data_IF_588893527077
#
_entry.id   IF_588893527077
#
_cell.length_a   1.000
_cell.length_b   1.000
_cell.length_c   1.000
_cell.angle_alpha   90.00
_cell.angle_beta   90.00
_cell.angle_gamma   90.00
#
_symmetry.space_group_name_H-M   'P 1'
#
loop_
_entity.id
_entity.type
_entity.pdbx_description
1 polymer ?
#
# COMPACT_ATOMS: atom_id res chain seq x y z
N UNK A 1 16.36 26.71 0.65
CA UNK A 1 16.50 25.36 0.67
C UNK A 1 17.34 24.67 2.00
N UNK A 2 18.75 25.11 1.80
CA UNK A 2 20.06 24.96 2.17
C UNK A 2 19.91 25.81 3.75
N UNK A 3 19.36 26.98 4.31
CA UNK A 3 19.42 27.13 5.33
C UNK A 3 18.67 26.81 6.37
N UNK A 4 18.15 25.78 6.09
CA UNK A 4 16.83 25.33 6.94
C UNK A 4 18.22 23.57 8.07
N UNK A 5 18.38 22.99 6.42
CA UNK A 5 19.34 22.18 6.78
C UNK A 5 20.53 22.40 7.05
N UNK A 6 20.97 23.53 6.68
CA UNK A 6 22.57 24.07 7.98
C UNK A 6 22.26 24.73 9.15
N UNK A 7 21.00 25.28 9.38
CA UNK A 7 20.60 25.62 10.96
C UNK A 7 20.15 23.93 11.68
N UNK A 8 19.84 23.20 11.21
CA UNK A 8 19.33 21.60 12.06
C UNK A 8 20.70 21.12 12.21
N UNK A 9 21.49 21.02 11.10
CA UNK A 9 23.16 20.48 11.46
C UNK A 9 24.13 21.22 12.63
N UNK A 10 23.63 22.90 12.17
CA UNK A 10 24.41 23.97 13.63
C UNK A 10 23.77 23.46 14.77
N UNK A 11 22.27 22.98 14.94
CA UNK A 11 22.16 22.65 16.20
C UNK A 11 21.88 21.59 16.68
N UNK A 12 22.44 20.40 16.06
CA UNK A 12 22.79 19.14 15.94
C UNK A 12 24.54 19.12 16.55
N UNK A 13 25.57 19.89 16.35
CA UNK A 13 26.77 20.69 16.60
C UNK A 13 26.73 20.38 17.92
N UNK A 14 25.70 21.07 18.94
CA UNK A 14 25.78 21.89 19.80
C UNK A 14 25.10 20.63 21.38
N UNK A 15 24.50 19.85 20.30
CA UNK A 15 23.60 18.30 21.08
C UNK A 15 24.82 17.09 21.39
N UNK A 16 24.80 16.19 22.28
CA UNK A 16 25.48 15.00 22.37
C UNK A 16 24.58 14.10 21.86
N UNK A 17 24.52 13.82 20.65
CA UNK A 17 23.59 12.62 19.80
C UNK A 17 23.60 11.49 20.09
N UNK A 18 24.14 10.96 21.27
CA UNK A 18 24.74 9.85 21.83
C UNK A 18 23.51 9.63 22.89
N UNK A 19 23.93 10.76 23.63
CA UNK A 19 22.40 11.65 24.74
C UNK A 19 21.04 11.31 24.22
N UNK A 20 20.63 12.07 23.51
CA UNK A 20 20.01 12.36 22.78
C UNK A 20 19.08 11.04 22.04
N UNK A 21 19.86 10.11 21.96
CA UNK A 21 19.27 8.71 21.09
C UNK A 21 19.26 7.74 22.19
N UNK A 22 20.26 8.11 23.57
CA UNK A 22 19.96 7.62 25.27
C UNK A 22 18.22 7.61 25.32
N UNK A 23 18.52 8.87 25.55
CA UNK A 23 17.06 9.65 26.49
C UNK A 23 15.93 9.15 25.53
N UNK A 24 15.66 9.34 23.94
CA UNK A 24 14.57 8.69 23.11
C UNK A 24 14.56 7.47 23.74
N UNK A 25 15.91 5.89 23.80
CA UNK A 25 15.62 4.40 23.56
C UNK A 25 14.62 4.88 24.89
N UNK A 26 15.03 4.89 25.84
CA UNK A 26 14.27 4.93 27.44
C UNK A 26 12.52 5.67 27.14
N UNK A 27 12.65 6.41 26.45
CA UNK A 27 11.43 7.35 26.56
C UNK A 27 10.05 6.18 25.31
N UNK A 28 11.24 5.98 24.08
CA UNK A 28 10.37 4.75 23.56
C UNK A 28 9.93 3.29 23.82
N UNK A 29 10.87 2.59 25.05
CA UNK A 29 10.73 1.63 25.60
C UNK A 29 9.80 1.80 26.88
N UNK A 30 9.87 3.31 27.29
CA UNK A 30 8.64 3.13 28.55
C UNK A 30 7.05 3.51 27.36
N UNK A 31 7.16 3.70 26.18
CA UNK A 31 5.73 3.99 25.05
C UNK A 31 5.53 2.57 24.88
N UNK A 32 6.62 1.56 24.72
CA UNK A 32 6.08 0.43 24.08
C UNK A 32 5.68 -0.15 25.33
N UNK A 33 6.28 -0.29 26.27
CA UNK A 33 6.14 -1.12 27.70
C UNK A 33 4.60 -0.51 28.20
N UNK A 34 4.08 0.73 28.23
CA UNK A 34 2.46 1.10 28.33
C UNK A 34 1.69 1.20 27.81
N UNK A 35 2.09 0.26 26.33
CA UNK A 35 1.01 0.00 25.20
C UNK A 35 0.48 1.63 24.54
N UNK A 36 1.42 2.36 24.61
CA UNK A 36 0.99 3.70 24.22
C UNK A 36 0.87 5.07 25.16
N UNK A 37 0.87 4.57 26.14
CA UNK A 37 0.79 5.92 27.45
C UNK A 37 1.92 6.53 26.78
N UNK A 38 1.61 7.80 26.26
CA UNK A 38 2.38 8.90 26.44
C UNK A 38 3.04 10.10 27.49
N UNK A 39 3.72 9.93 28.26
CA UNK A 39 3.85 11.04 29.07
C UNK A 39 3.41 12.31 28.51
N UNK A 40 3.40 12.86 29.33
CA UNK A 40 2.93 14.69 28.81
C UNK A 40 4.00 14.99 28.41
N UNK A 41 4.30 15.49 27.26
CA UNK A 41 5.57 16.11 26.56
C UNK A 41 5.13 17.45 26.33
N UNK A 42 5.21 18.24 27.72
CA UNK A 42 4.83 19.63 27.53
C UNK A 42 5.62 20.75 27.45
N UNK A 43 6.76 20.21 26.66
CA UNK A 43 7.72 21.02 25.98
C UNK A 43 7.98 21.32 24.89
N UNK A 44 8.07 22.29 23.97
CA UNK A 44 8.48 22.15 22.39
C UNK A 44 9.70 21.86 22.41
N UNK A 45 10.62 21.91 23.06
CA UNK A 45 11.78 21.37 22.80
C UNK A 45 12.18 20.53 22.84
N UNK A 46 11.33 19.74 23.67
CA UNK A 46 11.60 17.88 23.88
C UNK A 46 10.58 17.36 22.27
N UNK A 47 9.70 18.23 21.67
CA UNK A 47 9.07 17.74 20.31
C UNK A 47 9.86 18.38 19.67
N UNK A 48 11.01 19.59 19.39
CA UNK A 48 11.87 19.49 18.58
C UNK A 48 12.86 18.53 18.97
N UNK A 49 13.46 17.66 19.43
CA UNK A 49 14.84 16.83 20.02
C UNK A 49 14.03 15.13 19.30
N UNK A 50 12.66 15.13 19.86
CA UNK A 50 11.93 13.90 19.04
C UNK A 50 11.89 13.63 17.59
N UNK A 51 11.62 14.95 17.09
CA UNK A 51 11.67 15.38 15.51
C UNK A 51 13.11 15.16 15.04
N UNK A 52 14.21 15.43 15.36
CA UNK A 52 15.65 15.19 14.58
C UNK A 52 15.95 14.50 14.81
N UNK A 53 15.71 13.60 16.03
CA UNK A 53 15.77 11.41 15.98
C UNK A 53 14.84 11.02 15.32
N UNK A 54 13.75 11.59 15.35
CA UNK A 54 12.60 10.91 14.05
C UNK A 54 14.07 10.88 12.61
N UNK A 55 14.08 11.76 12.13
CA UNK A 55 14.50 12.19 11.28
C UNK A 55 16.24 11.54 10.85
N UNK A 56 17.25 11.78 12.16
CA UNK A 56 17.98 10.98 11.97
C UNK A 56 18.03 8.92 11.64
N UNK A 57 16.77 8.69 12.62
CA UNK A 57 16.25 7.04 12.61
C UNK A 57 15.92 7.03 10.95
N UNK A 58 15.39 8.51 10.03
CA UNK A 58 14.75 8.14 8.83
C UNK A 58 16.13 8.14 7.91
N UNK A 59 16.93 8.37 8.01
CA UNK A 59 18.37 8.55 7.73
C UNK A 59 19.00 6.94 7.57
N UNK A 60 19.16 6.66 9.01
CA UNK A 60 19.49 5.15 8.94
C UNK A 60 18.79 4.42 8.56
N UNK A 61 17.51 4.22 8.89
CA UNK A 61 16.39 3.30 7.83
C UNK A 61 16.92 3.44 6.41
N UNK A 62 17.03 4.18 5.68
CA UNK A 62 17.53 4.69 4.21
C UNK A 62 18.96 3.99 3.60
N UNK A 63 20.14 3.76 4.61
CA UNK A 63 21.07 3.73 4.55
C UNK A 63 21.10 2.05 4.70
N UNK A 64 20.52 1.83 5.92
CA UNK A 64 20.36 0.35 5.28
C UNK A 64 19.07 -0.15 5.01
N UNK A 65 18.34 0.25 4.00
CA UNK A 65 17.78 -0.43 3.08
C UNK A 65 19.16 -0.76 1.84
N UNK A 66 19.98 0.21 1.72
CA UNK A 66 20.49 0.43 0.52
C UNK A 66 21.55 -0.53 0.36
N UNK A 67 21.85 -0.83 1.83
CA UNK A 67 22.95 -2.14 2.41
C UNK A 67 22.31 -3.03 1.81
N UNK A 68 20.53 -3.20 2.29
CA UNK A 68 20.44 -5.12 1.82
C UNK A 68 19.96 -5.23 0.77
N UNK A 69 19.37 -3.83 -0.34
CA UNK A 69 19.19 -4.23 -1.82
C UNK A 69 20.55 -4.44 -2.46
N UNK A 70 21.81 -3.84 -1.62
CA UNK A 70 23.21 -3.96 -2.33
C UNK A 70 23.51 -5.90 -2.15
N UNK A 71 23.27 -6.02 -0.53
CA UNK A 71 23.23 -8.01 -0.71
C UNK A 71 22.33 -8.67 -1.29
N UNK A 72 21.07 -8.24 -1.30
CA UNK A 72 20.12 -8.95 -2.26
C UNK A 72 20.61 -9.05 -4.04
N UNK A 73 20.86 -7.74 -4.31
CA UNK A 73 21.50 -7.85 -5.59
C UNK A 73 22.99 -8.68 -5.56
N UNK A 74 23.86 -8.89 -4.89
CA UNK A 74 24.99 -9.79 -4.51
C UNK A 74 24.40 -11.46 -4.83
N UNK A 75 23.77 -11.69 -4.01
CA UNK A 75 22.89 -13.04 -3.87
C UNK A 75 22.01 -13.51 -5.17
N UNK A 76 21.35 -12.51 -5.43
CA UNK A 76 20.85 -12.59 -7.08
C UNK A 76 21.80 -13.10 -8.18
N UNK A 77 22.97 -12.12 -8.11
CA UNK A 77 23.89 -12.77 -8.95
C UNK A 77 24.81 -14.25 -8.72
N UNK A 78 24.71 -14.34 -7.64
CA UNK A 78 25.26 -15.95 -7.20
C UNK A 78 24.21 -16.94 -8.21
N UNK A 79 22.67 -16.62 -7.16
CA UNK A 79 21.81 -17.74 -7.34
C UNK A 79 21.95 -17.97 -9.20
N UNK A 80 21.69 -16.39 -9.89
CA UNK A 80 22.01 -16.90 -11.51
C UNK A 80 22.82 -17.77 -12.27
N UNK A 81 24.04 -17.21 -11.77
CA UNK A 81 25.09 -17.84 -12.03
C UNK A 81 24.92 -19.73 -11.84
N UNK A 82 24.17 -19.94 -10.19
CA UNK A 82 23.91 -21.31 -9.94
C UNK A 82 23.05 -21.90 -11.23
N UNK A 83 21.33 -20.84 -11.42
CA UNK A 83 20.83 -21.47 -12.46
C UNK A 83 21.34 -21.78 -14.27
N UNK A 84 22.31 -21.00 -14.05
CA UNK A 84 23.09 -21.29 -15.19
C UNK A 84 24.04 -22.70 -15.39
N UNK A 85 24.33 -22.73 -14.40
CA UNK A 85 24.82 -23.76 -14.26
C UNK A 85 24.60 -25.09 -14.07
N UNK A 86 23.05 -24.94 -13.51
CA UNK A 86 22.08 -26.17 -13.27
C UNK A 86 21.50 -26.40 -14.71
N UNK A 87 21.17 -24.80 -16.00
CA UNK A 87 20.61 -25.29 -17.21
C UNK A 87 22.28 -26.06 -17.82
N UNK A 88 23.16 -25.62 -17.83
CA UNK A 88 24.50 -26.45 -18.67
C UNK A 88 24.73 -27.83 -17.90
N UNK A 89 23.80 -28.31 -16.66
CA UNK A 89 24.30 -29.88 -16.32
C UNK A 89 22.77 -30.40 -16.69
N UNK A 90 21.85 -29.55 -17.01
CA UNK A 90 20.14 -30.08 -17.33
C UNK A 90 21.01 -30.47 -18.94
N UNK A 91 21.45 -29.44 -19.79
CA UNK A 91 21.60 -29.69 -21.31
C UNK A 91 22.41 -30.84 -21.34
N UNK A 92 23.57 -31.50 -20.99
CA UNK A 92 24.63 -32.40 -20.81
C UNK A 92 24.04 -33.45 -20.33
N UNK A 93 22.76 -33.56 -19.43
CA UNK A 93 22.47 -34.63 -18.49
C UNK A 93 20.50 -34.75 -20.48
N UNK A 94 20.44 -34.25 -20.51
CA UNK A 94 19.82 -34.33 -22.49
C UNK A 94 20.66 -34.91 -23.11
N UNK A 95 21.06 -34.09 -23.27
CA UNK A 95 22.30 -34.69 -24.79
C UNK A 95 22.55 -35.85 -24.34
N UNK A 96 23.45 -36.53 -23.23
CA UNK A 96 23.58 -38.09 -23.16
C UNK A 96 22.45 -38.87 -23.30
N UNK A 97 21.02 -38.27 -22.61
CA UNK A 97 19.59 -39.22 -23.00
C UNK A 97 19.23 -39.64 -23.93
N UNK A 98 19.50 -38.57 -24.60
CA UNK A 98 18.74 -38.78 -26.33
C UNK A 98 20.08 -39.56 -27.34
N UNK A 99 20.98 -38.84 -27.24
CA UNK A 99 21.67 -39.48 -28.37
C UNK A 99 22.56 -40.47 -27.92
N UNK A 100 23.14 -41.08 -26.57
CA UNK A 100 23.82 -42.03 -25.91
C UNK A 100 22.56 -43.44 -25.11
N UNK A 101 21.86 -42.48 -24.54
CA UNK A 101 21.11 -43.25 -23.73
C UNK A 101 19.55 -43.68 -24.76
N UNK A 102 19.86 -43.35 -25.63
CA UNK A 102 18.35 -43.52 -26.84
C UNK A 102 17.10 -43.20 -26.33
N UNK A 103 16.95 -42.65 -26.00
CA UNK A 103 16.25 -41.71 -24.52
C UNK A 103 15.14 -42.60 -23.92
N UNK A 104 16.05 -44.08 -23.68
CA UNK A 104 15.53 -44.72 -21.89
C UNK A 104 15.25 -44.29 -21.39
N UNK A 105 14.63 -44.63 -20.20
CA UNK A 105 14.80 -44.30 -18.48
C UNK A 105 15.74 -44.64 -17.76
N UNK A 106 16.70 -43.90 -17.16
CA UNK A 106 18.14 -43.57 -15.94
C UNK A 106 17.16 -43.78 -14.94
N UNK A 107 17.49 -44.54 -13.57
CA UNK A 107 17.17 -44.41 -12.34
C UNK A 107 18.51 -44.20 -11.82
N UNK A 108 18.86 -43.35 -11.08
CA UNK A 108 19.70 -43.32 -10.19
C UNK A 108 19.72 -42.72 -8.67
N UNK A 109 20.41 -43.54 -7.87
CA UNK A 109 20.21 -43.17 -6.17
C UNK A 109 19.74 -41.72 -6.10
N UNK A 110 20.34 -40.79 -6.87
CA UNK A 110 19.61 -39.60 -6.71
C UNK A 110 18.70 -39.07 -7.41
N UNK A 111 17.86 -39.48 -8.30
CA UNK A 111 16.77 -39.07 -9.22
C UNK A 111 16.46 -40.33 -10.36
N UNK A 112 15.41 -39.78 -10.77
CA UNK A 112 15.17 -40.79 -12.18
C UNK A 112 15.51 -39.82 -13.30
N UNK A 113 16.02 -40.14 -14.22
CA UNK A 113 15.86 -39.04 -15.61
C UNK A 113 15.56 -39.71 -17.04
N UNK A 114 14.08 -39.34 -17.30
CA UNK A 114 13.18 -40.05 -18.45
C UNK A 114 12.70 -38.96 -19.32
N UNK A 115 12.60 -39.31 -21.21
CA UNK A 115 11.97 -38.62 -21.71
C UNK A 115 10.11 -38.60 -21.95
N UNK A 116 9.65 -37.98 -21.12
CA UNK A 116 8.45 -37.29 -21.27
C UNK A 116 7.46 -37.13 -22.12
N UNK A 117 6.69 -37.37 -23.39
CA UNK A 117 5.74 -36.42 -23.90
C UNK A 117 5.00 -35.89 -23.41
N UNK A 118 4.92 -34.78 -23.89
CA UNK A 118 3.98 -33.69 -23.36
C UNK A 118 3.05 -33.39 -24.36
N UNK A 119 1.88 -33.13 -24.75
CA UNK A 119 0.58 -33.28 -25.65
C UNK A 119 1.20 -31.80 -26.00
N UNK A 120 0.75 -31.56 -27.36
CA UNK A 120 0.98 -30.31 -28.35
C UNK A 120 -0.26 -28.98 -27.49
N UNK A 121 0.43 -28.02 -27.77
CA UNK A 121 -0.13 -26.99 -27.32
C UNK A 121 0.07 -25.73 -27.59
N UNK A 122 -0.71 -24.75 -28.07
CA UNK A 122 -1.46 -23.87 -29.14
C UNK A 122 -1.38 -22.67 -27.89
N UNK A 123 -0.89 -21.78 -28.55
CA UNK A 123 -0.42 -20.15 -27.83
C UNK A 123 -1.08 -19.30 -28.97
N UNK A 124 -1.57 -18.10 -28.34
CA UNK A 124 -2.02 -17.27 -28.99
C UNK A 124 -0.72 -16.25 -29.08
N UNK A 125 -0.71 -15.58 -30.70
CA UNK A 125 0.54 -15.22 -31.27
C UNK A 125 0.63 -14.07 -30.96
N UNK A 126 1.80 -13.59 -30.08
CA UNK A 126 2.31 -12.05 -29.25
C UNK A 126 0.84 -11.56 -28.86
N UNK A 127 0.87 -10.17 -29.93
CA UNK A 127 -0.50 -9.06 -29.67
C UNK A 127 -1.83 -9.18 -30.37
N UNK A 128 -1.86 -10.35 -31.02
CA UNK A 128 -3.35 -11.43 -31.76
C UNK A 128 -4.30 -11.34 -30.89
N UNK A 129 -4.41 -10.32 -29.42
CA UNK A 129 -5.62 -10.53 -28.94
C UNK A 129 -6.83 -9.79 -29.57
N UNK A 130 -6.12 -8.51 -29.95
CA UNK A 130 -7.25 -7.57 -30.73
C UNK A 130 -8.15 -8.58 -32.00
N UNK A 131 -7.25 -9.01 -32.93
CA UNK A 131 -7.92 -10.18 -33.67
C UNK A 131 -8.66 -11.39 -33.41
N UNK A 132 -8.12 -11.92 -32.35
CA UNK A 132 -9.09 -13.57 -31.58
C UNK A 132 -10.14 -12.66 -30.79
N UNK A 133 -10.09 -11.48 -30.50
CA UNK A 133 -11.57 -10.66 -30.31
C UNK A 133 -12.32 -10.48 -31.12
N UNK A 134 -11.94 -10.02 -32.60
CA UNK A 134 -13.00 -9.86 -33.45
C UNK A 134 -13.46 -11.55 -33.71
N UNK A 135 -12.61 -12.46 -34.01
CA UNK A 135 -12.73 -13.48 -34.86
C UNK A 135 -13.94 -13.91 -33.25
N UNK A 136 -13.35 -14.03 -32.48
CA UNK A 136 -14.58 -14.05 -31.03
C UNK A 136 -16.05 -13.63 -31.26
N UNK A 137 -15.89 -12.72 -31.05
CA UNK A 137 -17.20 -11.41 -31.51
C UNK A 137 -18.12 -11.81 -32.94
N UNK A 138 -17.20 -12.31 -34.16
CA UNK A 138 -17.94 -12.34 -34.82
C UNK A 138 -18.64 -13.70 -35.56
N UNK A 139 -18.00 -14.60 -34.66
CA UNK A 139 -18.82 -15.82 -34.33
C UNK A 139 -19.70 -16.13 -33.19
N UNK A 140 -19.78 -15.29 -32.51
CA UNK A 140 -20.82 -14.78 -31.00
C UNK A 140 -20.03 -15.84 -29.62
N UNK A 141 -19.17 -16.02 -30.10
CA UNK A 141 -18.49 -16.53 -29.02
C UNK A 141 -17.71 -16.24 -27.35
N UNK A 142 -17.65 -14.55 -28.06
CA UNK A 142 -16.57 -14.00 -27.15
C UNK A 142 -16.84 -14.06 -25.78
N UNK A 143 -18.50 -13.75 -25.20
CA UNK A 143 -18.21 -13.80 -23.82
C UNK A 143 -18.45 -15.58 -22.98
N UNK A 144 -18.33 -16.31 -23.54
CA UNK A 144 -18.02 -18.10 -23.01
C UNK A 144 -16.39 -17.73 -22.92
N UNK A 145 -15.38 -16.84 -23.47
CA UNK A 145 -14.04 -16.73 -23.08
C UNK A 145 -13.36 -15.29 -22.54
N UNK A 146 -14.52 -14.63 -21.89
CA UNK A 146 -14.04 -12.92 -21.32
C UNK A 146 -14.67 -13.84 -19.97
N UNK A 147 -13.74 -13.22 -18.68
CA UNK A 147 -14.14 -13.26 -17.50
C UNK A 147 -15.40 -12.51 -17.39
N UNK A 148 -15.83 -12.75 -16.16
CA UNK A 148 -17.35 -11.65 -15.61
C UNK A 148 -16.09 -10.55 -15.12
N UNK A 149 -16.77 -9.03 -16.02
CA UNK A 149 -16.31 -7.95 -15.57
C UNK A 149 -16.35 -8.17 -14.13
N UNK A 150 -15.41 -6.94 -13.40
CA UNK A 150 -14.99 -7.01 -12.50
C UNK A 150 -15.88 -5.74 -11.37
N UNK A 151 -16.27 -6.04 -10.82
CA UNK A 151 -17.01 -4.87 -9.99
C UNK A 151 -16.47 -4.00 -9.57
N UNK A 152 -16.56 -2.48 -9.95
CA UNK A 152 -15.40 -1.34 -9.20
C UNK A 152 -16.26 -1.01 -7.79
N UNK A 153 -15.83 -1.85 -7.05
CA UNK A 153 -16.01 -1.84 -5.56
C UNK A 153 -15.84 -0.35 -5.04
N UNK A 154 -14.82 0.31 -5.68
CA UNK A 154 -14.58 1.81 -5.11
C UNK A 154 -15.57 2.70 -5.81
N UNK A 155 -16.12 2.40 -6.78
CA UNK A 155 -16.87 3.20 -7.18
C UNK A 155 -18.55 3.65 -6.61
N UNK A 156 -18.90 2.15 -6.35
CA UNK A 156 -20.49 1.69 -5.23
C UNK A 156 -19.89 2.17 -4.22
N UNK A 157 -18.49 2.32 -2.92
CA UNK A 157 -18.65 2.79 -2.13
C UNK A 157 -18.63 3.97 -2.29
N UNK A 158 -18.33 4.58 -2.94
CA UNK A 158 -18.45 6.60 -3.06
C UNK A 158 -19.67 6.90 -3.53
N UNK A 159 -20.32 5.85 -4.10
CA UNK A 159 -21.55 6.34 -5.00
C UNK A 159 -22.29 6.65 -3.68
N UNK A 160 -22.98 5.59 -2.69
CA UNK A 160 -23.44 5.37 -1.43
C UNK A 160 -22.86 6.60 -0.20
N UNK A 161 -21.72 7.06 -0.05
CA UNK A 161 -21.03 8.16 0.53
C UNK A 161 -21.42 9.44 -0.04
N UNK A 162 -21.48 9.64 -1.17
CA UNK A 162 -21.63 10.85 -2.25
C UNK A 162 -23.32 11.04 -1.98
N UNK A 163 -24.02 10.08 -1.94
CA UNK A 163 -25.68 9.96 -1.92
C UNK A 163 -25.81 10.56 -0.30
N UNK A 164 -25.04 9.65 0.35
CA UNK A 164 -25.17 10.32 1.88
C UNK A 164 -24.69 12.10 2.56
N UNK A 165 -23.84 12.28 1.66
CA UNK A 165 -23.14 13.68 1.73
C UNK A 165 -24.30 14.57 1.26
N UNK A 166 -24.86 14.62 0.02
CA UNK A 166 -25.57 15.19 -0.54
C UNK A 166 -26.68 15.41 0.13
N UNK A 167 -27.55 14.55 0.85
CA UNK A 167 -28.58 14.28 2.01
C UNK A 167 -28.32 15.29 2.76
N UNK A 168 -26.80 15.54 3.40
CA UNK A 168 -26.75 16.15 4.75
C UNK A 168 -26.12 17.55 4.18
N UNK A 169 -25.98 18.05 2.76
CA UNK A 169 -25.22 18.91 2.40
C UNK A 169 -26.76 19.68 2.18
N UNK A 170 -27.85 19.12 1.37
CA UNK A 170 -29.46 20.03 1.30
C UNK A 170 -30.18 19.88 2.86
N UNK A 171 -29.80 19.08 3.66
CA UNK A 171 -30.83 19.29 4.96
C UNK A 171 -29.53 20.91 5.75
N UNK A 172 -28.32 20.19 5.83
CA UNK A 172 -27.64 21.59 6.29
C UNK A 172 -27.85 22.80 5.41
N UNK A 173 -28.43 22.83 4.38
CA UNK A 173 -28.61 24.33 3.59
C UNK A 173 -29.95 25.00 4.13
N UNK A 174 -31.25 23.81 4.06
CA UNK A 174 -32.50 24.02 4.72
C UNK A 174 -32.36 24.56 6.09
N UNK A 175 -31.47 24.13 6.97
CA UNK A 175 -31.20 24.78 8.57
C UNK A 175 -30.28 26.12 8.46
N UNK A 176 -29.20 26.28 7.71
CA UNK A 176 -28.74 27.23 7.40
C UNK A 176 -30.07 28.85 7.22
N UNK A 177 -30.22 28.22 6.11
CA UNK A 177 -31.54 29.31 5.04
C UNK A 177 -32.69 29.96 6.65
N UNK A 178 -33.23 28.71 7.07
CA UNK A 178 -34.40 29.18 8.35
C UNK A 178 -33.65 30.26 8.99
N UNK A 179 -32.13 29.53 9.91
CA UNK A 179 -31.43 30.23 10.53
C UNK A 179 -30.90 31.38 10.37
N UNK A 180 -30.82 32.34 8.74
CA UNK A 180 -30.29 33.44 8.07
C UNK A 180 -31.83 34.41 7.95
N UNK A 181 -33.01 33.51 7.83
CA UNK A 181 -33.87 33.99 8.03
C UNK A 181 -34.58 34.42 9.24
N UNK A 182 -34.24 33.78 10.45
CA UNK A 182 -34.39 33.98 11.91
C UNK A 182 -33.41 35.12 12.65
N UNK A 183 -32.25 35.27 12.30
CA UNK A 183 -31.38 35.87 12.91
C UNK A 183 -30.36 36.99 11.94
N UNK A 184 -30.89 36.43 11.20
CA UNK A 184 -29.43 37.66 9.72
C UNK A 184 -28.23 36.71 9.30
N UNK A 185 -27.12 37.87 9.49
CA UNK A 185 -26.25 37.26 9.11
C UNK A 185 -25.53 36.17 9.57
N UNK A 186 -25.31 35.03 8.92
CA UNK A 186 -24.40 33.85 9.85
C UNK A 186 -23.40 33.69 9.14
N UNK A 187 -22.02 33.39 10.25
CA UNK A 187 -20.80 33.69 10.17
C UNK A 187 -20.38 31.70 9.43
N UNK A 188 -19.38 31.75 8.38
CA UNK A 188 -18.67 30.42 7.93
C UNK A 188 -18.55 29.62 8.95
N UNK A 189 -18.24 29.77 10.20
CA UNK A 189 -17.96 28.68 10.85
C UNK A 189 -19.08 28.08 11.60
N UNK A 190 -20.18 28.75 11.52
CA UNK A 190 -21.29 28.23 12.13
C UNK A 190 -22.22 27.28 11.08
N UNK A 191 -22.32 27.87 10.07
CA UNK A 191 -22.63 26.79 8.52
C UNK A 191 -21.99 25.37 8.71
N UNK A 192 -20.42 25.83 9.17
CA UNK A 192 -19.66 24.48 9.48
C UNK A 192 -20.24 23.36 10.29
N UNK A 193 -20.72 23.97 11.91
CA UNK A 193 -21.03 23.39 12.97
C UNK A 193 -22.58 22.82 12.48
N UNK A 194 -23.11 23.52 11.79
CA UNK A 194 -24.78 22.97 11.19
C UNK A 194 -24.59 21.61 10.39
N UNK A 195 -23.91 21.79 9.96
CA UNK A 195 -23.33 20.61 8.31
C UNK A 195 -23.29 19.45 9.02
N UNK A 196 -21.96 19.80 10.23
CA UNK A 196 -21.44 18.55 11.48
C UNK A 196 -22.82 17.95 12.40
N UNK A 197 -23.71 18.85 13.01
CA UNK A 197 -24.87 18.85 13.31
C UNK A 197 -25.69 18.15 12.58
N UNK A 198 -25.53 18.16 11.32
CA UNK A 198 -26.76 17.58 10.26
C UNK A 198 -26.47 16.15 9.88
N UNK A 199 -25.06 15.72 9.81
CA UNK A 199 -24.23 14.94 9.44
C UNK A 199 -24.58 13.75 10.97
N UNK A 200 -24.20 14.63 12.09
CA UNK A 200 -24.14 13.21 13.00
C UNK A 200 -25.88 13.03 13.53
N UNK A 201 -26.41 13.57 13.25
CA UNK A 201 -28.14 13.23 13.13
C UNK A 201 -28.87 12.62 12.09
N UNK A 202 -28.08 12.29 11.22
CA UNK A 202 -28.73 11.61 9.91
C UNK A 202 -27.52 10.14 10.24
N UNK A 203 -26.22 10.45 10.53
CA UNK A 203 -25.64 8.68 10.30
C UNK A 203 -25.81 7.74 11.11
N UNK A 204 -26.94 7.87 12.08
CA UNK A 204 -27.35 5.87 12.27
C UNK A 204 -28.50 6.10 11.66
N UNK A 205 -29.29 6.58 10.83
CA UNK A 205 -29.74 6.15 9.70
C UNK A 205 -29.67 5.58 8.65
N UNK A 206 -28.38 6.43 8.66
CA UNK A 206 -27.52 5.89 6.84
C UNK A 206 -26.93 4.74 7.66
N UNK A 207 -26.20 4.46 8.56
CA UNK A 207 -26.01 3.24 8.55
C UNK A 207 -26.95 2.09 8.86
N UNK A 208 -28.61 2.40 9.64
CA UNK A 208 -29.51 1.32 9.43
C UNK A 208 -29.31 0.75 8.39
N UNK A 209 -29.61 1.75 7.18
CA UNK A 209 -29.70 1.71 5.72
C UNK A 209 -28.93 1.16 5.21
N UNK A 210 -27.56 0.85 5.60
CA UNK A 210 -26.92 0.17 4.04
C UNK A 210 -26.93 -1.02 4.16
N UNK A 211 -27.02 -1.95 3.22
CA UNK A 211 -26.77 -2.45 2.56
C UNK A 211 -26.12 -3.96 3.97
N UNK A 212 -26.39 -5.40 4.08
CA UNK A 212 -25.33 -6.45 4.76
C UNK A 212 -24.21 -6.34 4.67
N UNK A 213 -23.76 -6.49 3.02
CA UNK A 213 -22.63 -6.40 2.90
C UNK A 213 -21.79 -5.29 2.88
N UNK A 214 -22.12 -3.88 3.25
CA UNK A 214 -21.23 -2.69 3.33
C UNK A 214 -21.37 -2.33 4.96
N UNK A 215 -19.71 -2.62 5.57
CA UNK A 215 -19.71 -1.54 7.08
C UNK A 215 -19.63 -0.05 6.82
N UNK A 216 -20.12 0.32 7.53
CA UNK A 216 -19.74 1.61 7.91
C UNK A 216 -18.17 2.00 8.59
N UNK A 217 -16.95 2.79 8.20
CA UNK A 217 -16.16 2.90 8.61
C UNK A 217 -15.56 4.83 9.18
N UNK A 218 -15.54 4.48 10.78
CA UNK A 218 -15.54 6.12 10.97
C UNK A 218 -14.53 6.82 10.39
N UNK A 219 -14.48 8.36 10.71
CA UNK A 219 -13.45 9.34 10.16
C UNK A 219 -12.45 8.50 11.45
N UNK A 220 -11.31 8.37 10.75
CA UNK A 220 -9.70 8.13 11.93
C UNK A 220 -9.10 9.85 11.56
N UNK A 221 -9.11 10.59 12.28
CA UNK A 221 -8.10 11.27 12.45
C UNK A 221 -6.46 10.83 11.94
N UNK A 222 -5.33 11.11 11.58
CA UNK A 222 -4.41 10.42 10.96
C UNK A 222 -3.61 11.37 11.30
N UNK A 223 -2.61 11.65 12.04
CA UNK A 223 -1.55 12.44 11.88
C UNK A 223 -0.97 12.45 10.63
N UNK A 224 -0.73 13.59 10.03
CA UNK A 224 0.20 14.07 9.27
C UNK A 224 1.59 14.62 9.12
N UNK A 225 2.27 14.27 9.41
CA UNK A 225 3.80 14.94 9.84
C UNK A 225 4.16 14.98 8.17
N UNK A 226 4.40 16.28 7.39
CA UNK A 226 4.27 16.90 6.38
C UNK A 226 5.79 17.37 6.71
N UNK A 227 7.25 16.66 5.75
CA UNK A 227 8.74 17.39 6.45
C UNK A 227 8.52 18.33 4.94
N UNK A 228 9.46 19.81 5.28
CA UNK A 228 9.40 20.72 3.71
C UNK A 228 11.25 20.44 3.35
#
# INVERSE_FOLDING_TARGET
MTKIYEAFEEEAKGLNITELMGDMSSMLDSYNQEKGYTPTVHDELRVRNLMLAYKYTEKEMDRLTLLKAAVMADWDKRIQAKKKDMEGIKGLVDNYIRNVNQGKKLSLDVGTVTMKKQGHKVKLKGDAEAQAREFLNHHKLLESYLKPAPLDVTLLQNAYMHQFNQQVEQEAAKRIEKEKEEKGKITKKREKEIALAVEEEMKPGFIESLPDFFDYIPEEQKLSITMK
#
